data_IF_935127214234
#
_entry.id   IF_935127214234
#
_cell.length_a   1.000
_cell.length_b   1.000
_cell.length_c   1.000
_cell.angle_alpha   90.00
_cell.angle_beta   90.00
_cell.angle_gamma   90.00
#
_symmetry.space_group_name_H-M   'P 1'
#
loop_
_entity.id
_entity.type
_entity.pdbx_description
1 polymer ?
#
# COMPACT_ATOMS: atom_id res chain seq x y z
N UNK A 1 36.61 3.20 -1.26
CA UNK A 1 36.25 4.16 -1.99
C UNK A 1 34.70 4.69 -1.58
N UNK A 2 34.57 5.80 -1.05
CA UNK A 2 33.25 6.14 -0.40
C UNK A 2 32.62 6.94 -1.56
N UNK A 3 31.49 6.72 -2.57
CA UNK A 3 30.58 6.94 -3.31
C UNK A 3 30.09 8.42 -2.77
N UNK A 4 29.95 9.71 -2.72
CA UNK A 4 29.83 10.91 -2.76
C UNK A 4 28.38 10.53 -4.09
N UNK A 5 26.81 11.32 -3.55
CA UNK A 5 26.04 11.46 -4.80
C UNK A 5 25.41 12.70 -4.29
N UNK A 6 25.31 13.55 -4.68
CA UNK A 6 24.58 15.11 -5.08
C UNK A 6 22.90 14.86 -4.87
N UNK A 7 21.90 14.95 -3.64
CA UNK A 7 20.73 15.13 -3.58
C UNK A 7 19.91 16.28 -4.17
N UNK A 8 20.28 16.93 -4.34
CA UNK A 8 19.37 18.32 -4.95
C UNK A 8 20.34 19.52 -5.37
N UNK A 9 19.86 20.54 -5.78
CA UNK A 9 20.47 21.82 -5.79
C UNK A 9 19.25 23.03 -5.73
N UNK A 10 19.71 24.02 -5.26
CA UNK A 10 18.61 25.45 -5.27
C UNK A 10 19.73 26.36 -5.09
N UNK A 11 19.04 26.88 -5.83
CA UNK A 11 19.80 29.10 -5.90
C UNK A 11 19.05 29.92 -5.07
N UNK A 12 19.89 30.89 -4.24
CA UNK A 12 19.47 31.68 -3.43
C UNK A 12 20.03 32.93 -3.97
N UNK A 13 18.40 33.97 -4.25
CA UNK A 13 19.50 34.96 -4.58
C UNK A 13 19.58 36.11 -3.03
N UNK A 14 20.36 37.10 -2.80
CA UNK A 14 20.73 37.14 -1.53
C UNK A 14 20.59 38.86 -1.81
N UNK A 15 19.36 38.85 -2.24
CA UNK A 15 18.73 40.44 -2.57
C UNK A 15 18.65 41.45 -1.61
N UNK A 16 18.03 40.63 -0.44
CA UNK A 16 17.58 41.12 1.27
C UNK A 16 18.31 40.54 2.25
N UNK A 17 19.78 40.95 2.23
CA UNK A 17 20.70 40.73 3.21
C UNK A 17 20.59 42.12 3.85
N UNK A 18 20.22 42.03 5.61
CA UNK A 18 20.64 43.05 6.47
C UNK A 18 21.84 43.13 7.05
N UNK A 19 22.29 44.30 7.09
CA UNK A 19 23.99 43.91 7.21
C UNK A 19 24.04 43.35 8.93
N UNK A 20 23.07 44.00 9.48
CA UNK A 20 22.80 43.99 11.22
C UNK A 20 21.70 42.93 11.43
N UNK A 21 22.48 41.51 11.91
CA UNK A 21 21.67 40.51 12.58
C UNK A 21 21.68 39.21 11.68
N UNK A 22 21.60 38.37 12.53
CA UNK A 22 21.94 36.60 12.37
C UNK A 22 20.26 36.18 11.45
N UNK A 23 21.20 36.10 10.37
CA UNK A 23 20.23 35.26 9.58
C UNK A 23 20.23 33.84 9.48
N UNK A 24 19.16 33.18 9.74
CA UNK A 24 18.60 31.67 9.65
C UNK A 24 17.93 31.39 9.13
N UNK A 25 18.36 30.82 8.07
CA UNK A 25 17.42 30.62 6.96
C UNK A 25 17.17 28.60 6.69
N UNK A 26 15.81 28.04 7.32
CA UNK A 26 15.49 26.56 6.93
C UNK A 26 14.92 25.97 5.87
N UNK A 27 15.82 25.01 5.16
CA UNK A 27 15.95 24.28 4.24
C UNK A 27 15.09 22.79 3.97
N UNK A 28 14.40 22.67 3.98
CA UNK A 28 13.00 21.94 3.52
C UNK A 28 13.89 20.49 2.23
N UNK A 29 14.69 20.00 2.72
CA UNK A 29 14.62 18.85 1.29
C UNK A 29 13.90 17.97 1.18
N UNK A 30 12.99 18.17 -0.39
CA UNK A 30 12.31 17.47 -1.01
C UNK A 30 12.74 16.44 -1.63
N UNK A 31 12.67 15.42 -1.52
CA UNK A 31 13.10 13.98 -2.73
C UNK A 31 12.68 14.17 -3.88
N UNK A 32 13.12 14.15 -4.89
CA UNK A 32 12.87 14.71 -6.67
C UNK A 32 12.16 13.44 -6.83
N UNK A 33 10.27 13.58 -6.73
CA UNK A 33 9.50 12.65 -7.39
C UNK A 33 9.32 13.56 -8.78
N UNK A 34 10.20 13.50 -10.14
CA UNK A 34 9.49 13.53 -11.41
C UNK A 34 9.06 15.18 -11.71
N UNK A 35 9.98 16.32 -11.74
CA UNK A 35 9.58 17.07 -12.85
C UNK A 35 8.91 16.99 -14.05
N UNK A 36 7.50 16.47 -14.18
CA UNK A 36 6.70 17.03 -15.83
C UNK A 36 7.44 18.57 -15.70
N UNK A 37 7.30 18.63 -16.94
CA UNK A 37 7.38 20.35 -17.41
C UNK A 37 6.05 20.80 -17.17
N UNK A 38 6.59 22.26 -17.03
CA UNK A 38 5.57 23.73 -17.61
C UNK A 38 4.88 24.22 -16.91
N UNK A 39 6.15 25.69 -16.64
CA UNK A 39 5.06 26.51 -15.55
C UNK A 39 4.54 27.19 -16.40
N UNK A 40 3.03 27.54 -15.93
CA UNK A 40 2.85 29.18 -15.33
C UNK A 40 2.12 29.03 -14.80
N UNK A 41 1.55 30.62 -13.43
CA UNK A 41 0.88 30.10 -12.23
C UNK A 41 -0.59 31.30 -12.23
N UNK A 42 -0.94 31.05 -11.28
CA UNK A 42 -2.44 31.58 -10.41
C UNK A 42 -3.56 30.80 -10.03
N UNK A 43 -4.04 30.88 -9.05
CA UNK A 43 -4.46 31.54 -8.01
C UNK A 43 -4.99 31.21 -7.01
N UNK A 44 -5.04 31.48 -5.43
CA UNK A 44 -5.98 30.22 -4.52
C UNK A 44 -7.27 30.84 -4.26
N UNK A 45 -8.24 30.26 -4.29
CA UNK A 45 -8.94 30.04 -3.27
C UNK A 45 -9.71 29.43 -2.75
N UNK A 46 -9.91 29.15 -1.10
CA UNK A 46 -10.46 28.33 -0.49
C UNK A 46 -11.91 28.09 -0.65
N UNK A 47 -11.96 26.25 -0.20
CA UNK A 47 -13.40 26.25 0.13
C UNK A 47 -13.59 24.72 0.35
N UNK A 48 -13.85 24.65 2.06
CA UNK A 48 -14.14 23.87 3.04
C UNK A 48 -15.30 22.96 2.44
N UNK A 49 -14.91 21.48 1.72
CA UNK A 49 -15.33 20.47 1.92
C UNK A 49 -14.47 19.15 2.65
N UNK A 50 -15.24 18.76 3.56
CA UNK A 50 -14.53 17.57 4.61
C UNK A 50 -14.55 16.18 3.53
N UNK A 51 -13.52 16.35 2.75
CA UNK A 51 -12.84 14.53 2.74
C UNK A 51 -12.27 14.29 3.74
N UNK A 52 -12.17 12.48 4.00
CA UNK A 52 -10.95 11.71 4.81
C UNK A 52 -10.61 11.04 3.47
N UNK A 53 -9.52 12.00 2.82
CA UNK A 53 -8.82 11.58 1.87
C UNK A 53 -6.91 11.70 1.81
N UNK A 54 -6.79 11.84 3.12
CA UNK A 54 -5.12 11.36 3.53
C UNK A 54 -4.63 9.89 3.82
N UNK A 55 -5.32 8.91 3.55
CA UNK A 55 -4.88 7.72 3.81
C UNK A 55 -4.94 6.52 2.17
N UNK A 56 -4.63 7.52 1.15
CA UNK A 56 -3.74 6.77 -0.34
C UNK A 56 -2.48 7.05 -0.41
N UNK A 57 -1.78 7.91 0.37
CA UNK A 57 -0.13 7.91 0.41
C UNK A 57 0.41 6.46 1.01
N UNK A 58 0.99 5.79 -0.26
CA UNK A 58 2.18 4.38 0.60
C UNK A 58 2.89 4.94 2.00
N UNK A 59 2.69 3.98 2.60
CA UNK A 59 3.68 4.29 3.93
C UNK A 59 5.11 4.85 3.75
N UNK A 60 5.88 5.63 4.22
CA UNK A 60 7.57 5.80 3.61
C UNK A 60 7.90 4.99 4.06
N UNK A 61 7.98 3.56 3.92
CA UNK A 61 8.80 2.79 4.56
C UNK A 61 9.91 2.40 3.28
N UNK A 62 10.97 3.33 2.75
CA UNK A 62 11.96 2.95 2.25
C UNK A 62 12.06 2.32 0.94
N UNK A 63 11.33 1.81 -0.13
CA UNK A 63 11.10 0.76 -1.26
C UNK A 63 10.44 -0.14 -0.94
N UNK A 64 10.14 -0.73 0.44
CA UNK A 64 9.16 -2.17 0.43
C UNK A 64 8.00 -2.27 -0.34
N UNK A 65 8.02 -3.86 -0.26
CA UNK A 65 6.66 -3.62 -1.28
C UNK A 65 5.31 -3.51 -0.34
N UNK A 66 4.75 -2.91 -0.54
CA UNK A 66 2.81 -2.65 0.14
C UNK A 66 1.71 -2.73 -0.92
N UNK A 67 1.02 -3.35 0.03
CA UNK A 67 -0.33 -3.46 -0.50
C UNK A 67 -1.65 -2.88 0.16
N UNK A 68 -2.49 -1.70 -0.35
CA UNK A 68 -3.79 -1.21 0.13
C UNK A 68 -4.43 -2.51 -0.02
N UNK A 69 -5.37 -2.61 0.62
CA UNK A 69 -6.11 -3.35 1.05
C UNK A 69 -7.69 -2.93 1.69
N UNK A 70 -8.99 -2.86 0.94
CA UNK A 70 -10.08 -2.64 1.66
C UNK A 70 -10.57 -4.05 2.20
N UNK A 71 -11.41 -3.99 3.81
CA UNK A 71 -12.05 -4.89 4.44
C UNK A 71 -13.29 -4.75 4.75
N UNK A 72 -14.22 -5.22 4.98
CA UNK A 72 -15.35 -5.27 5.11
C UNK A 72 -16.40 -6.48 5.30
N UNK A 73 -16.98 -5.72 6.99
CA UNK A 73 -17.57 -7.80 6.97
C UNK A 73 -19.51 -6.86 7.50
N UNK A 74 -20.02 -7.21 6.95
CA UNK A 74 -21.44 -7.69 7.12
C UNK A 74 -21.90 -8.81 8.13
N UNK A 75 -21.68 -8.45 9.49
CA UNK A 75 -22.59 -9.81 10.46
C UNK A 75 -23.67 -10.12 10.27
N UNK A 76 -24.65 -9.61 9.93
CA UNK A 76 -26.14 -10.18 9.50
C UNK A 76 -26.12 -11.48 8.46
N UNK A 77 -25.39 -10.86 7.44
CA UNK A 77 -25.33 -12.11 6.47
C UNK A 77 -23.98 -12.69 6.16
N UNK A 78 -23.13 -12.79 7.15
CA UNK A 78 -21.49 -13.32 7.10
C UNK A 78 -20.63 -13.09 5.99
N UNK A 79 -20.62 -11.89 5.78
CA UNK A 79 -19.86 -11.86 3.97
C UNK A 79 -19.30 -10.77 4.64
N UNK A 80 -17.66 -11.32 4.37
CA UNK A 80 -16.43 -10.68 4.09
C UNK A 80 -15.75 -10.27 3.58
N UNK A 81 -15.61 -8.81 2.83
CA UNK A 81 -15.20 -8.74 1.79
C UNK A 81 -13.96 -8.33 1.65
N UNK A 82 -12.91 -8.35 0.53
CA UNK A 82 -11.20 -8.23 0.96
C UNK A 82 -11.88 -7.59 -0.57
N UNK A 83 -11.23 -6.11 -0.85
CA UNK A 83 -10.72 -5.18 -2.07
C UNK A 83 -9.47 -5.55 -2.05
N UNK A 84 -9.03 -6.47 -3.11
CA UNK A 84 -7.53 -6.00 -3.15
C UNK A 84 -7.36 -4.24 -3.95
N UNK A 85 -6.50 -3.56 -3.69
CA UNK A 85 -7.12 -2.23 -4.58
C UNK A 85 -5.94 -1.90 -5.26
N UNK A 86 -4.82 -1.82 -4.72
CA UNK A 86 -3.61 -1.16 -5.20
C UNK A 86 -2.35 -1.54 -4.85
N UNK A 87 -1.24 -1.70 -5.53
CA UNK A 87 0.33 -2.41 -5.08
C UNK A 87 1.30 -0.94 -5.07
N UNK A 88 2.06 -1.12 -4.34
CA UNK A 88 3.25 0.17 -4.34
C UNK A 88 4.48 -0.68 -4.27
N UNK A 89 5.67 -0.33 -4.66
CA UNK A 89 6.93 -0.52 -4.89
C UNK A 89 7.11 -2.16 -4.84
N UNK A 90 6.64 -2.56 -5.89
CA UNK A 90 6.91 -4.18 -6.72
C UNK A 90 8.19 -4.22 -7.62
N UNK A 91 9.18 -4.23 -6.88
CA UNK A 91 10.19 -3.96 -7.99
C UNK A 91 10.81 -5.04 -8.12
N UNK A 92 11.64 -6.11 -9.02
CA UNK A 92 12.17 -6.73 -9.71
C UNK A 92 13.78 -6.67 -9.58
N UNK A 93 14.60 -6.66 -8.86
CA UNK A 93 15.81 -6.37 -8.95
C UNK A 93 16.52 -7.00 -9.57
N UNK A 94 16.06 -8.09 -10.03
CA UNK A 94 16.72 -9.13 -11.34
C UNK A 94 16.53 -8.89 -12.71
N UNK A 95 15.42 -7.84 -13.14
CA UNK A 95 15.40 -8.10 -14.20
C UNK A 95 14.77 -6.19 -14.18
N UNK A 96 15.46 -5.12 -14.72
CA UNK A 96 15.48 -3.67 -14.90
C UNK A 96 14.03 -3.59 -15.91
N UNK A 97 12.99 -4.19 -15.33
CA UNK A 97 11.48 -3.83 -16.17
C UNK A 97 10.59 -4.43 -14.86
N UNK A 98 9.49 -3.50 -14.60
CA UNK A 98 8.14 -3.89 -14.10
C UNK A 98 7.95 -5.06 -14.01
N UNK A 99 7.78 -5.52 -12.74
CA UNK A 99 6.91 -7.20 -12.70
C UNK A 99 5.41 -7.18 -13.56
N UNK A 100 5.19 -8.82 -14.06
CA UNK A 100 3.45 -8.54 -14.29
C UNK A 100 2.91 -9.18 -12.66
N UNK A 101 2.29 -8.76 -12.20
CA UNK A 101 1.85 -9.22 -11.04
C UNK A 101 0.27 -10.04 -10.65
N UNK A 102 -0.05 -10.56 -9.96
CA UNK A 102 -1.41 -10.95 -9.38
C UNK A 102 -1.47 -11.45 -7.61
N UNK A 103 -2.30 -11.20 -7.15
CA UNK A 103 -2.63 -11.47 -6.29
C UNK A 103 -2.90 -12.70 -5.65
N UNK A 104 -2.81 -13.91 -4.48
CA UNK A 104 -3.83 -14.93 -4.31
C UNK A 104 -4.22 -14.54 -3.01
N UNK A 105 -5.56 -14.70 -2.76
CA UNK A 105 -6.33 -14.76 -1.44
C UNK A 105 -6.28 -16.57 -1.11
N UNK A 106 -6.44 -16.04 0.71
CA UNK A 106 -6.34 -17.28 0.64
C UNK A 106 -7.31 -17.01 2.29
N UNK A 107 -8.61 -17.81 2.67
CA UNK A 107 -8.85 -17.58 3.91
C UNK A 107 -9.02 -19.45 4.53
N UNK A 108 -8.08 -19.68 6.07
CA UNK A 108 -7.99 -20.02 6.28
C UNK A 108 -8.82 -20.67 7.43
N UNK A 109 -8.94 -21.95 8.14
CA UNK A 109 -9.84 -21.33 9.58
C UNK A 109 -8.46 -22.12 10.81
N UNK A 110 -9.25 -22.04 12.00
CA UNK A 110 -8.26 -21.68 12.99
C UNK A 110 -7.02 -23.11 13.22
N UNK A 111 -7.47 -24.41 12.24
CA UNK A 111 -6.42 -25.30 12.24
C UNK A 111 -5.56 -25.23 10.86
N UNK A 112 -5.75 -24.02 10.16
CA UNK A 112 -4.99 -23.78 9.02
C UNK A 112 -5.29 -24.48 7.53
N UNK A 113 -6.61 -24.98 7.64
CA UNK A 113 -7.17 -25.50 6.49
C UNK A 113 -8.05 -24.47 5.67
N UNK A 114 -7.17 -24.62 4.32
CA UNK A 114 -7.98 -23.51 3.24
C UNK A 114 -9.51 -23.99 3.03
N UNK A 115 -9.81 -23.00 3.70
CA UNK A 115 -11.88 -22.89 3.41
C UNK A 115 -11.71 -22.12 1.68
N UNK A 116 -11.39 -21.45 1.72
CA UNK A 116 -11.60 -20.94 -0.04
C UNK A 116 -9.89 -20.26 -0.56
N UNK A 117 -10.35 -20.24 -1.29
CA UNK A 117 -9.19 -19.52 -2.63
C UNK A 117 -9.76 -18.68 -3.41
N UNK A 118 -8.73 -17.53 -3.93
CA UNK A 118 -9.43 -16.58 -5.15
C UNK A 118 -8.06 -15.91 -5.75
N UNK A 119 -8.12 -15.35 -6.90
CA UNK A 119 -6.51 -14.98 -7.12
C UNK A 119 -7.47 -13.56 -8.28
N UNK A 120 -6.79 -12.55 -8.54
CA UNK A 120 -6.80 -11.45 -9.24
C UNK A 120 -6.26 -11.64 -10.46
N UNK A 121 -6.95 -10.94 -11.75
CA UNK A 121 -6.41 -10.75 -13.06
C UNK A 121 -4.62 -10.45 -12.67
N UNK A 122 -3.96 -10.48 -13.72
CA UNK A 122 -2.49 -10.12 -13.60
C UNK A 122 -2.41 -8.34 -14.63
N UNK A 123 -1.81 -7.97 -13.69
CA UNK A 123 -1.31 -6.58 -14.37
C UNK A 123 0.06 -6.71 -14.47
N UNK A 124 0.54 -6.37 -15.93
CA UNK A 124 1.96 -6.27 -16.50
C UNK A 124 2.21 -5.25 -16.27
N UNK A 125 3.54 -5.45 -16.28
CA UNK A 125 4.50 -4.14 -16.19
C UNK A 125 4.60 -3.38 -15.52
N UNK A 126 3.61 -3.18 -14.32
CA UNK A 126 3.64 -2.06 -13.27
C UNK A 126 4.37 -2.24 -12.05
N UNK A 127 4.85 -1.46 -11.39
CA UNK A 127 5.80 -1.57 -9.89
C UNK A 127 4.22 -1.02 -9.11
N UNK A 128 3.46 -0.31 -9.50
CA UNK A 128 2.28 0.31 -8.73
C UNK A 128 1.22 -0.32 -9.32
N UNK A 129 0.69 -1.48 -9.46
CA UNK A 129 -0.28 -1.87 -10.06
C UNK A 129 -1.65 -1.12 -9.32
N UNK A 130 -2.36 -1.42 -10.27
CA UNK A 130 -3.72 -1.06 -9.51
C UNK A 130 -4.73 -2.51 -10.18
N UNK A 131 -5.27 -2.97 -8.95
CA UNK A 131 -6.06 -4.27 -9.03
C UNK A 131 -7.97 -3.96 -8.77
N UNK A 132 -8.28 -2.96 -7.99
CA UNK A 132 -9.79 -2.59 -7.70
C UNK A 132 -10.60 -3.99 -7.82
N UNK A 133 -10.02 -5.00 -7.63
CA UNK A 133 -11.01 -6.09 -7.27
C UNK A 133 -11.06 -7.05 -6.39
N UNK A 134 -12.60 -7.16 -5.72
CA UNK A 134 -13.21 -7.39 -4.15
C UNK A 134 -13.52 -8.89 -4.87
N UNK A 135 -13.25 -9.13 -3.51
CA UNK A 135 -13.79 -11.10 -3.09
C UNK A 135 -14.45 -10.89 -1.95
N UNK A 136 -15.36 -12.15 -2.27
CA UNK A 136 -16.29 -12.08 -0.77
C UNK A 136 -16.68 -13.57 -0.50
N UNK A 137 -16.30 -13.50 0.86
CA UNK A 137 -15.96 -15.05 1.94
C UNK A 137 -16.99 -14.56 2.61
N UNK A 138 -17.96 -16.39 2.63
CA UNK A 138 -19.07 -16.51 3.74
C UNK A 138 -18.02 -16.82 4.91
N UNK A 139 -18.29 -16.32 6.11
CA UNK A 139 -17.83 -16.48 7.11
C UNK A 139 -18.43 -16.21 8.51
N UNK A 140 -19.10 -17.12 9.04
CA UNK A 140 -20.37 -16.68 10.09
C UNK A 140 -19.33 -16.22 11.60
N UNK A 141 -20.38 -15.20 12.35
CA UNK A 141 -19.40 -14.37 12.66
C UNK A 141 -18.84 -15.10 14.20
N UNK A 142 -19.14 -16.20 14.55
CA UNK A 142 -18.60 -16.91 15.68
C UNK A 142 -17.14 -17.74 15.22
N UNK A 143 -17.38 -17.68 13.89
CA UNK A 143 -15.82 -17.77 13.17
C UNK A 143 -15.26 -16.89 12.42
N UNK A 144 -15.52 -15.81 12.85
CA UNK A 144 -14.84 -14.43 12.30
C UNK A 144 -13.20 -14.52 13.21
N UNK A 145 -13.56 -14.74 14.78
CA UNK A 145 -12.24 -14.05 15.47
C UNK A 145 -11.00 -15.50 14.77
N UNK A 146 -11.57 -16.52 14.53
CA UNK A 146 -10.79 -18.16 14.16
C UNK A 146 -9.87 -18.40 12.72
N UNK A 147 -10.68 -17.50 11.90
CA UNK A 147 -10.07 -17.26 10.65
C UNK A 147 -8.95 -16.59 10.14
N UNK A 148 -8.37 -17.13 9.25
CA UNK A 148 -7.21 -15.88 8.79
C UNK A 148 -6.94 -16.27 7.63
N UNK A 149 -7.04 -14.41 6.95
CA UNK A 149 -7.17 -14.11 4.93
C UNK A 149 -5.74 -13.96 5.15
N UNK A 150 -5.17 -14.60 4.13
CA UNK A 150 -3.46 -14.70 3.81
C UNK A 150 -3.91 -14.08 2.13
N UNK A 151 -2.82 -12.97 2.00
CA UNK A 151 -2.88 -12.27 1.27
C UNK A 151 -1.34 -12.55 0.04
N UNK A 152 -0.71 -13.06 -0.91
CA UNK A 152 -0.13 -13.53 -1.51
C UNK A 152 0.22 -12.24 -2.79
N UNK A 153 1.57 -11.80 -3.20
CA UNK A 153 1.39 -11.18 -4.37
C UNK A 153 2.46 -11.99 -5.05
N UNK A 154 2.39 -12.39 -6.31
CA UNK A 154 3.03 -13.26 -6.79
C UNK A 154 3.60 -12.60 -9.01
N UNK A 155 4.86 -12.89 -9.27
CA UNK A 155 5.49 -12.31 -10.41
C UNK A 155 5.19 -13.46 -10.97
N UNK A 156 4.57 -13.37 -12.29
CA UNK A 156 4.00 -13.89 -13.07
C UNK A 156 5.10 -14.38 -14.35
N UNK A 157 6.40 -14.87 -14.55
CA UNK A 157 7.29 -14.76 -15.69
C UNK A 157 6.82 -16.14 -16.29
N UNK A 158 6.85 -16.24 -17.76
CA UNK A 158 6.68 -16.99 -19.09
C UNK A 158 7.25 -17.72 -18.77
N UNK A 159 8.67 -18.11 -18.34
CA UNK A 159 9.61 -19.36 -18.33
C UNK A 159 9.93 -19.68 -17.33
N UNK A 160 10.07 -19.68 -15.73
CA UNK A 160 10.54 -19.57 -14.64
C UNK A 160 9.52 -19.92 -13.64
N UNK A 161 9.89 -20.20 -12.40
CA UNK A 161 9.31 -20.78 -11.28
C UNK A 161 8.59 -19.54 -10.87
N UNK A 162 7.35 -19.34 -10.53
CA UNK A 162 6.60 -18.33 -9.93
C UNK A 162 7.15 -17.89 -8.70
N UNK A 163 7.53 -16.57 -8.87
CA UNK A 163 8.60 -15.85 -7.42
C UNK A 163 7.49 -14.85 -6.76
N UNK A 164 7.52 -15.44 -5.42
CA UNK A 164 6.51 -14.27 -4.65
C UNK A 164 7.33 -13.21 -4.49
N UNK A 165 6.45 -12.14 -4.60
CA UNK A 165 7.03 -10.59 -3.84
C UNK A 165 7.06 -10.25 -2.73
N UNK A 166 5.85 -11.08 -2.11
CA UNK A 166 5.80 -10.86 -0.77
C UNK A 166 3.93 -11.15 -0.32
N UNK A 167 3.83 -11.31 0.91
CA UNK A 167 2.68 -11.76 1.65
C UNK A 167 2.54 -11.26 2.86
N UNK A 168 1.23 -11.02 3.10
CA UNK A 168 0.52 -10.39 4.52
C UNK A 168 -0.52 -11.52 5.41
N UNK A 169 -0.70 -11.32 6.66
CA UNK A 169 -1.52 -12.45 6.86
C UNK A 169 -2.57 -11.15 8.12
N UNK A 170 -3.81 -11.58 8.07
CA UNK A 170 -5.05 -10.73 8.93
C UNK A 170 -6.04 -11.93 9.48
N UNK A 171 -5.91 -11.18 10.70
CA UNK A 171 -7.36 -11.95 11.64
C UNK A 171 -6.92 -12.77 12.66
N UNK A 172 -6.40 -14.59 12.89
CA UNK A 172 -6.06 -15.10 13.86
C UNK A 172 -5.06 -15.00 14.24
N UNK A 173 -4.21 -15.34 12.96
CA UNK A 173 -2.73 -15.71 12.73
C UNK A 173 -2.10 -13.83 11.87
N UNK A 174 -2.49 -12.93 12.07
CA UNK A 174 -1.83 -11.45 11.61
C UNK A 174 -0.23 -11.33 12.02
N UNK A 175 0.26 -10.77 10.68
CA UNK A 175 1.53 -10.97 10.16
C UNK A 175 2.14 -9.96 11.16
N UNK A 176 1.61 -8.96 11.80
CA UNK A 176 1.48 -7.87 12.49
C UNK A 176 0.45 -7.39 13.48
N UNK A 177 0.72 -5.88 14.26
CA UNK A 177 -0.30 -5.17 14.83
C UNK A 177 -0.88 -4.50 13.82
N UNK A 178 -0.39 -3.50 12.52
CA UNK A 178 -1.25 -3.01 11.54
C UNK A 178 -2.50 -3.84 11.05
N UNK A 179 -2.18 -5.28 10.76
CA UNK A 179 -2.79 -5.92 10.65
C UNK A 179 -4.07 -6.50 11.77
N UNK A 180 -3.41 -7.22 12.22
CA UNK A 180 -4.50 -7.19 13.34
C UNK A 180 -5.16 -5.94 14.42
N UNK A 181 -4.91 -4.89 14.14
CA UNK A 181 -5.66 -3.34 14.02
C UNK A 181 -7.06 -3.16 13.06
N UNK A 182 -6.44 -3.46 11.79
CA UNK A 182 -7.16 -3.41 10.76
C UNK A 182 -8.04 -4.36 10.44
N UNK A 183 -7.74 -6.06 10.95
CA UNK A 183 -8.92 -7.04 11.16
C UNK A 183 -9.93 -6.80 12.38
N UNK A 184 -9.55 -5.76 13.00
CA UNK A 184 -9.99 -5.18 14.57
C UNK A 184 -11.21 -4.49 14.31
N UNK A 185 -10.60 -3.27 13.90
CA UNK A 185 -11.55 -1.66 13.28
C UNK A 185 -12.51 -2.34 12.22
N UNK A 186 -12.42 -3.37 11.73
CA UNK A 186 -12.99 -4.24 10.55
C UNK A 186 -14.33 -4.72 10.97
N UNK A 187 -13.97 -5.54 12.24
CA UNK A 187 -14.96 -6.35 13.01
C UNK A 187 -15.97 -4.95 13.83
N UNK A 188 -15.52 -3.92 13.78
CA UNK A 188 -16.04 -2.32 14.88
C UNK A 188 -17.14 -1.99 13.96
N UNK A 189 -16.72 -1.64 12.41
CA UNK A 189 -17.65 -1.24 11.59
C UNK A 189 -18.94 -1.41 11.05
N UNK A 190 -19.25 -2.45 11.54
CA UNK A 190 -20.49 -3.15 11.45
C UNK A 190 -20.74 -2.95 9.53
N UNK A 191 -19.62 -3.01 8.79
CA UNK A 191 -20.14 -3.53 7.01
C UNK A 191 -19.97 -2.05 6.27
N UNK A 192 -19.09 -0.78 6.65
CA UNK A 192 -18.43 -0.36 5.92
C UNK A 192 -17.13 -0.58 5.93
N UNK A 193 -16.63 -0.31 4.86
CA UNK A 193 -15.17 -0.68 4.29
C UNK A 193 -13.95 0.24 4.68
N UNK A 194 -12.90 -0.40 5.35
CA UNK A 194 -11.79 0.51 5.99
C UNK A 194 -10.53 0.00 4.41
N UNK A 195 -9.88 0.86 4.63
CA UNK A 195 -8.84 0.73 3.70
C UNK A 195 -7.65 0.83 4.40
N UNK A 196 -6.18 -0.07 4.59
CA UNK A 196 -5.54 0.35 4.40
C UNK A 196 -4.09 -0.47 4.00
N UNK A 197 -3.18 0.68 4.22
CA UNK A 197 -1.73 -0.20 3.75
C UNK A 197 -1.46 -1.07 4.23
N UNK A 198 -0.47 -2.20 4.03
CA UNK A 198 0.58 -3.10 4.69
C UNK A 198 1.39 -3.34 3.95
N UNK A 199 2.49 -3.07 4.99
CA UNK A 199 4.20 -3.71 4.11
C UNK A 199 3.85 -5.26 3.88
N UNK A 200 4.18 -5.84 2.57
CA UNK A 200 4.25 -7.40 2.21
C UNK A 200 5.65 -7.89 2.90
N UNK A 201 5.67 -8.79 3.65
CA UNK A 201 6.63 -9.88 4.45
C UNK A 201 7.74 -10.48 3.04
N UNK A 202 8.74 -10.35 3.03
CA UNK A 202 9.54 -11.14 2.17
C UNK A 202 9.52 -12.33 2.38
N UNK A 203 9.69 -13.52 1.20
CA UNK A 203 9.58 -14.84 1.07
C UNK A 203 11.17 -15.27 1.61
#
# INVERSE_FOLDING_TARGET
MTRERMMGEKLFHLSHLHPEGEMKVTLVLEPRSNISSGESPLSPSAVSHSDSASSTQSLSHGGAPELLVGLSYNATTGRLSVEMIKGSHFRNLAVNRAPDTYGKLFLLNSVGQEMSRCKTSIRRGQPNPVYKETFVFQVALFQLSDVTLMISVYNRRTMKRKEMIGWMALGQNSSGEEEQDHWEEMKETKGQQICRWHTLLES
#
